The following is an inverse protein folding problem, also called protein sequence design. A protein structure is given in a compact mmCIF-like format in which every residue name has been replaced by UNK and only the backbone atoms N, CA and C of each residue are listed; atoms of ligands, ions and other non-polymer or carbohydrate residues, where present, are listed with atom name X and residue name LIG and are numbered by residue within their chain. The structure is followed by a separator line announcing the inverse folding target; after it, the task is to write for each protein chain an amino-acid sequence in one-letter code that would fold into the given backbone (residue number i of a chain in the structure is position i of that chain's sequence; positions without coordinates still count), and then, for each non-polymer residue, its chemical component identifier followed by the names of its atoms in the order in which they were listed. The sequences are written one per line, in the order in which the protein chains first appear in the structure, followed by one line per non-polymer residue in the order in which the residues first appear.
data_IF_729893289675
#
_entry.id   IF_729893289675
#
_cell.length_a   1.000
_cell.length_b   1.000
_cell.length_c   1.000
_cell.angle_alpha   90.00
_cell.angle_beta   90.00
_cell.angle_gamma   90.00
#
_symmetry.space_group_name_H-M   'P 1'
#
loop_
_entity.id
_entity.type
_entity.pdbx_description
1 polymer ?
#
# COMPACT_ATOMS: atom_id res chain seq x y z
N UNK A 1 0.13 1.54 -15.13
CA UNK A 1 0.26 2.71 -14.87
C UNK A 1 0.33 2.75 -13.27
N UNK A 2 1.56 3.73 -12.73
CA UNK A 2 1.66 4.09 -11.74
C UNK A 2 0.66 4.34 -10.04
N UNK A 3 -0.11 3.83 -9.87
CA UNK A 3 -1.32 4.47 -8.33
C UNK A 3 -0.80 5.65 -8.05
N UNK A 4 0.16 6.08 -7.58
CA UNK A 4 0.95 7.14 -6.86
C UNK A 4 1.24 8.08 -7.68
N UNK A 5 1.10 7.83 -8.74
CA UNK A 5 1.29 9.46 -9.32
C UNK A 5 0.48 9.81 -10.22
N UNK A 6 -1.04 9.39 -9.88
CA UNK A 6 -2.35 9.70 -10.10
C UNK A 6 -2.96 11.32 -9.68
N UNK A 7 -3.31 11.87 -10.29
CA UNK A 7 -4.23 12.85 -9.20
C UNK A 7 -5.00 12.13 -8.32
N UNK A 8 -5.38 12.53 -7.03
CA UNK A 8 -6.64 12.34 -6.41
C UNK A 8 -8.04 12.15 -6.78
N UNK A 9 -7.83 13.12 -7.67
CA UNK A 9 -9.73 13.09 -8.41
C UNK A 9 -9.65 11.20 -9.18
N UNK A 10 -8.22 11.27 -9.97
CA UNK A 10 -8.05 10.29 -10.71
C UNK A 10 -8.42 8.96 -10.56
N UNK A 11 -7.93 8.90 -9.11
CA UNK A 11 -7.45 7.77 -7.90
C UNK A 11 -9.17 7.43 -7.76
N UNK A 12 -9.62 8.27 -7.03
CA UNK A 12 -10.87 8.53 -6.60
C UNK A 12 -12.40 7.83 -7.67
N UNK A 13 -12.21 8.25 -8.67
CA UNK A 13 -13.05 7.64 -9.61
C UNK A 13 -12.54 6.10 -10.48
N UNK A 14 -11.33 5.83 -10.32
CA UNK A 14 -10.78 4.57 -10.42
C UNK A 14 -11.04 3.52 -9.11
N UNK A 15 -11.42 4.07 -7.85
CA UNK A 15 -11.88 3.46 -6.60
C UNK A 15 -13.47 3.15 -7.18
N UNK A 16 -14.01 4.42 -7.94
CA UNK A 16 -15.61 3.96 -7.68
C UNK A 16 -15.76 3.48 -9.07
N UNK A 17 -14.80 3.20 -9.85
CA UNK A 17 -15.40 2.59 -11.15
C UNK A 17 -15.88 0.92 -11.68
N UNK A 18 -16.28 0.35 -10.40
CA UNK A 18 -16.26 -0.85 -10.56
C UNK A 18 -15.40 -2.02 -10.94
N UNK A 19 -14.41 -2.00 -10.62
CA UNK A 19 -13.10 -2.86 -10.82
C UNK A 19 -12.66 -3.26 -10.10
N UNK A 20 -12.33 -4.27 -9.85
CA UNK A 20 -11.73 -5.55 -8.74
C UNK A 20 -10.41 -5.09 -8.33
N UNK A 21 -9.37 -4.05 -8.88
CA UNK A 21 -8.54 -2.83 -8.17
C UNK A 21 -8.40 -1.72 -8.92
N UNK A 22 -8.39 -0.67 -7.83
CA UNK A 22 -7.39 -0.86 -6.89
C UNK A 22 -8.95 -0.92 -5.44
N UNK A 23 -8.43 -1.54 -4.89
CA UNK A 23 -9.35 -2.11 -3.44
C UNK A 23 -9.24 -1.56 -1.82
N UNK A 24 -9.79 -2.43 -1.01
CA UNK A 24 -9.53 -1.90 0.53
C UNK A 24 -8.62 -1.09 1.28
N UNK A 25 -7.39 -2.87 0.32
CA UNK A 25 -5.79 -2.34 0.96
C UNK A 25 -5.18 -1.40 -0.12
N UNK A 26 -5.13 -0.95 -1.05
CA UNK A 26 -4.84 -0.17 -1.95
C UNK A 26 -5.75 1.14 -0.97
N UNK A 27 -7.05 1.71 -0.25
CA UNK A 27 -6.99 2.80 -0.08
C UNK A 27 -6.34 2.88 1.51
N UNK A 28 -6.62 1.45 2.40
CA UNK A 28 -5.51 1.57 3.79
C UNK A 28 -3.97 2.06 3.79
N UNK A 29 -3.70 1.36 2.45
CA UNK A 29 -1.79 1.42 2.26
C UNK A 29 -1.69 3.22 2.50
N UNK A 30 -2.99 4.03 0.95
CA UNK A 30 -3.17 5.22 0.97
C UNK A 30 -3.34 6.08 2.15
N UNK A 31 -4.22 5.92 3.21
CA UNK A 31 -4.55 6.65 4.33
C UNK A 31 -3.06 6.27 5.16
N UNK A 32 -2.02 5.21 5.18
CA UNK A 32 -0.60 5.01 5.76
C UNK A 32 -0.10 6.02 5.52
N UNK A 33 0.44 6.20 4.27
CA UNK A 33 1.08 7.26 3.64
C UNK A 33 0.64 8.74 4.31
N UNK A 34 -0.80 8.99 4.27
CA UNK A 34 -0.81 10.29 4.62
C UNK A 34 -1.19 10.54 5.84
N UNK A 35 -1.26 9.40 6.95
CA UNK A 35 -0.58 9.49 8.53
C UNK A 35 0.63 9.88 8.87
N UNK A 36 0.86 9.20 7.92
CA UNK A 36 2.88 9.25 8.01
C UNK A 36 3.46 10.48 7.42
N UNK A 37 2.78 11.30 6.83
CA UNK A 37 3.41 12.61 5.79
C UNK A 37 2.57 13.64 6.73
N UNK A 38 1.77 13.88 7.60
CA UNK A 38 0.86 14.13 8.68
C UNK A 38 1.90 13.89 9.88
N UNK A 39 2.61 13.39 10.21
CA UNK A 39 3.68 13.00 11.67
C UNK A 39 4.24 13.44 11.23
N UNK A 40 5.49 13.41 10.02
CA UNK A 40 6.34 13.95 9.74
C UNK A 40 6.22 15.81 9.64
N UNK A 41 4.81 15.74 8.87
CA UNK A 41 4.93 17.72 8.95
C UNK A 41 5.30 18.10 10.69
N UNK A 42 4.03 17.60 11.58
CA UNK A 42 4.31 17.90 13.03
C UNK A 42 5.92 18.00 13.55
N UNK A 43 6.85 17.07 13.13
CA UNK A 43 7.67 16.75 13.61
C UNK A 43 8.21 17.62 13.57
N UNK A 44 8.44 18.36 11.90
CA UNK A 44 8.84 19.20 11.35
C UNK A 44 8.98 20.99 12.07
N UNK A 45 7.72 21.04 12.02
CA UNK A 45 7.02 22.12 13.01
C UNK A 45 7.58 22.38 13.83
N UNK A 46 7.51 21.29 14.84
CA UNK A 46 7.96 21.38 16.38
C UNK A 46 9.54 21.41 16.58
N UNK A 47 10.29 20.86 15.74
CA UNK A 47 11.65 20.83 15.12
C UNK A 47 12.03 22.95 15.04
N UNK A 48 11.31 23.34 14.35
CA UNK A 48 11.69 24.53 13.51
C UNK A 48 10.93 25.84 14.83
N UNK A 49 10.42 24.88 16.16
CA UNK A 49 9.95 26.02 17.32
C UNK A 49 10.85 26.11 18.48
N UNK A 50 11.43 27.23 18.66
CA UNK A 50 11.99 27.35 19.83
C UNK A 50 10.81 27.28 21.33
N UNK A 51 11.82 26.98 21.93
CA UNK A 51 11.20 26.11 23.51
C UNK A 51 10.95 24.69 23.37
N UNK A 52 11.05 24.02 22.17
CA UNK A 52 11.10 22.76 22.06
C UNK A 52 12.57 22.08 21.92
N UNK A 53 13.34 22.67 22.30
CA UNK A 53 14.81 22.50 21.86
C UNK A 53 15.11 21.22 22.43
N UNK A 54 14.84 20.37 23.62
CA UNK A 54 14.79 19.35 24.50
C UNK A 54 14.42 18.25 23.93
N UNK A 55 13.59 18.71 22.82
CA UNK A 55 12.86 16.90 22.13
C UNK A 55 13.22 17.50 20.42
N UNK A 56 14.17 18.21 20.21
CA UNK A 56 14.35 17.80 18.63
C UNK A 56 15.08 17.03 17.70
N UNK A 57 16.26 16.02 19.09
CA UNK A 57 16.30 15.08 17.85
C UNK A 57 15.36 13.85 17.70
N UNK A 58 14.31 13.95 18.63
CA UNK A 58 13.06 12.78 18.54
C UNK A 58 12.54 13.18 17.57
N UNK A 59 12.43 14.59 17.52
CA UNK A 59 11.42 15.37 16.42
C UNK A 59 12.12 14.97 15.30
N UNK A 60 13.50 14.92 14.60
CA UNK A 60 14.16 14.48 13.56
C UNK A 60 14.37 12.60 12.97
N UNK A 61 14.55 12.16 14.85
CA UNK A 61 14.46 10.65 14.65
C UNK A 61 12.45 10.25 13.45
N UNK A 62 11.74 10.87 14.54
CA UNK A 62 10.38 11.00 13.69
C UNK A 62 9.98 10.78 12.60
N UNK A 63 10.58 11.88 12.02
CA UNK A 63 10.48 12.98 10.93
C UNK A 63 10.79 12.15 9.75
N UNK A 64 12.29 11.57 9.87
CA UNK A 64 12.98 10.58 8.96
C UNK A 64 12.28 9.19 9.25
N UNK A 65 11.82 8.76 10.45
CA UNK A 65 11.19 7.07 9.87
C UNK A 65 9.29 7.74 9.43
N UNK A 66 8.69 8.70 9.62
CA UNK A 66 7.90 8.78 8.81
C UNK A 66 7.76 8.98 7.76
N UNK A 67 9.07 9.40 6.62
CA UNK A 67 9.32 10.02 5.59
C UNK A 67 9.40 8.62 4.92
N UNK A 68 10.37 7.46 5.42
CA UNK A 68 10.60 6.39 5.05
C UNK A 68 8.56 5.57 4.91
N UNK A 69 7.83 5.76 6.05
CA UNK A 69 6.73 4.85 5.89
C UNK A 69 5.64 5.96 5.13
N UNK A 70 5.67 7.07 4.81
CA UNK A 70 4.58 7.43 3.84
C UNK A 70 5.61 6.86 2.53
N UNK A 71 6.75 6.65 1.97
CA UNK A 71 6.82 6.33 0.72
C UNK A 71 6.73 4.43 0.48
N UNK A 72 7.13 3.73 1.87
CA UNK A 72 6.43 2.45 2.03
C UNK A 72 5.27 1.83 2.09
N UNK A 73 4.46 2.97 2.07
CA UNK A 73 2.90 2.68 2.19
C UNK A 73 2.45 3.07 1.14
N UNK A 74 2.98 3.79 -0.22
CA UNK A 74 3.08 3.89 -1.07
C UNK A 74 3.24 2.80 -2.53
N UNK A 75 4.05 2.55 -1.87
CA UNK A 75 4.60 1.25 -2.47
C UNK A 75 3.82 0.17 -2.03
N UNK A 76 3.33 -0.15 -0.92
CA UNK A 76 2.65 -1.45 -0.52
C UNK A 76 0.69 -0.92 -1.07
N UNK A 77 0.71 0.26 -1.41
CA UNK A 77 -0.77 0.28 -2.23
C UNK A 77 -0.20 -0.23 -3.82
N UNK A 78 0.62 -0.35 -4.56
CA UNK A 78 0.92 -0.72 -5.94
C UNK A 78 1.25 -2.24 -5.63
N UNK A 79 1.60 -2.63 -4.65
CA UNK A 79 1.89 -4.20 -3.97
C UNK A 79 0.54 -4.87 -3.77
N UNK A 80 -0.51 -3.98 -3.25
CA UNK A 80 -1.68 -4.87 -2.67
C UNK A 80 -2.72 -5.08 -4.58
N UNK A 81 -2.51 -3.93 -5.40
CA UNK A 81 -2.71 -3.86 -6.84
C UNK A 81 -2.56 -5.60 -7.58
N UNK A 82 -1.22 -5.88 -7.22
CA UNK A 82 -0.80 -6.69 -8.29
C UNK A 82 -0.60 -7.71 -7.38
N UNK A 83 -0.65 -8.33 -5.77
CA UNK A 83 -0.96 -9.47 -5.31
C UNK A 83 -2.31 -9.74 -5.55
N UNK A 84 -3.12 -8.55 -5.97
CA UNK A 84 -4.90 -8.89 -6.10
C UNK A 84 -4.80 -9.55 -7.53
N UNK A 85 -4.51 -8.79 -8.67
CA UNK A 85 -4.60 -9.48 -9.89
C UNK A 85 -3.87 -10.83 -10.11
N UNK A 86 -2.73 -11.14 -9.44
CA UNK A 86 -2.02 -12.48 -9.67
C UNK A 86 -3.32 -13.77 -8.51
N UNK A 87 -3.65 -12.95 -7.82
CA UNK A 87 -4.73 -13.84 -7.07
C UNK A 87 -5.82 -14.14 -8.18
N UNK A 88 -6.46 -13.12 -9.03
CA UNK A 88 -7.32 -13.17 -9.80
C UNK A 88 -6.92 -14.30 -11.22
N UNK A 89 -5.86 -14.74 -11.58
CA UNK A 89 -5.03 -15.25 -12.59
C UNK A 89 -4.95 -16.31 -12.59
N UNK A 90 -5.37 -16.62 -10.95
CA UNK A 90 -5.20 -18.04 -10.73
C UNK A 90 -6.84 -19.17 -11.10
N UNK A 91 -7.66 -17.85 -11.70
CA UNK A 91 -8.74 -18.67 -12.02
C UNK A 91 -8.96 -18.82 -13.43
N UNK A 92 -7.91 -18.60 -14.02
CA UNK A 92 -7.76 -18.58 -15.89
C UNK A 92 -6.82 -19.83 -16.27
N UNK A 93 -6.45 -20.60 -14.63
CA UNK A 93 -5.63 -21.86 -15.31
C UNK A 93 -6.14 -23.40 -15.05
N UNK A 94 -6.11 -23.93 -15.85
CA UNK A 94 -6.75 -25.63 -16.81
C UNK A 94 -6.67 -26.10 -15.03
N UNK A 95 -8.11 -26.93 -15.29
CA UNK A 95 -8.60 -27.75 -14.21
C UNK A 95 -9.16 -29.14 -15.05
N UNK A 96 -8.68 -29.98 -15.70
CA UNK A 96 -9.09 -30.69 -16.49
C UNK A 96 -8.48 -31.87 -15.87
N UNK A 97 -7.31 -32.07 -15.18
CA UNK A 97 -6.64 -33.21 -14.72
C UNK A 97 -6.25 -32.91 -13.38
N UNK A 98 -6.02 -33.99 -11.99
CA UNK A 98 -5.57 -33.39 -11.00
C UNK A 98 -4.35 -33.06 -10.53
N UNK A 99 -3.28 -33.08 -11.34
CA UNK A 99 -2.07 -32.58 -11.86
C UNK A 99 -2.55 -30.89 -11.57
N UNK A 100 -3.19 -30.70 -12.60
CA UNK A 100 -3.98 -28.99 -13.20
C UNK A 100 -4.41 -28.07 -12.13
N UNK A 101 -5.37 -29.63 -11.32
CA UNK A 101 -6.21 -28.91 -10.00
C UNK A 101 -4.94 -28.89 -8.76
N UNK A 102 -4.22 -29.50 -8.39
CA UNK A 102 -2.66 -29.27 -7.67
C UNK A 102 -2.02 -28.38 -7.91
N UNK A 103 -1.97 -27.77 -9.12
CA UNK A 103 -1.03 -26.55 -9.34
C UNK A 103 -1.52 -25.45 -9.01
N UNK A 104 -3.18 -25.45 -9.54
CA UNK A 104 -3.71 -23.87 -9.13
C UNK A 104 -3.83 -23.46 -7.83
N UNK A 105 -4.29 -25.00 -7.03
CA UNK A 105 -4.63 -24.50 -5.61
C UNK A 105 -3.64 -24.44 -5.02
N UNK A 106 -2.02 -24.77 -5.48
CA UNK A 106 -0.79 -24.24 -4.87
C UNK A 106 -0.75 -22.83 -5.48
N UNK A 107 -1.18 -22.60 -6.65
CA UNK A 107 -0.44 -21.09 -7.16
C UNK A 107 -1.79 -20.36 -6.24
N UNK A 108 -3.00 -21.00 -6.03
CA UNK A 108 -3.74 -19.91 -5.05
C UNK A 108 -3.14 -19.74 -3.93
N UNK A 109 -3.15 -20.51 -3.12
CA UNK A 109 -2.54 -20.42 -2.01
C UNK A 109 -1.19 -19.47 -2.11
N UNK A 110 -0.22 -19.23 -2.43
CA UNK A 110 0.65 -18.89 -2.69
C UNK A 110 0.37 -17.32 -2.98
N UNK A 111 -0.40 -17.04 -3.50
CA UNK A 111 -1.15 -15.99 -4.31
C UNK A 111 -1.78 -14.97 -2.94
N UNK A 112 -2.86 -15.83 -2.53
CA UNK A 112 -3.28 -15.62 -1.23
C UNK A 112 -2.60 -15.21 -0.03
N UNK A 113 -1.47 -15.83 0.41
CA UNK A 113 -0.48 -15.38 1.18
C UNK A 113 0.19 -14.00 0.78
N UNK A 114 0.13 -13.85 -0.10
CA UNK A 114 0.71 -12.42 -0.98
C UNK A 114 -0.03 -11.19 -0.49
N UNK A 115 -1.39 -11.68 -0.44
CA UNK A 115 -2.78 -10.40 -0.16
C UNK A 115 -2.73 -10.20 0.61
N UNK A 116 -2.56 -10.96 1.65
CA UNK A 116 -3.08 -11.09 3.11
C UNK A 116 -2.03 -10.51 3.87
N UNK A 117 -0.53 -9.99 3.40
CA UNK A 117 0.69 -9.51 4.29
C UNK A 117 1.40 -8.23 3.77
#
# INVERSE_FOLDING_TARGET
MRLQHMTVASFVDQLSAGTPSPGGGSVAALCGALASALGGLVARLTRSKEGYNHVWPDMEHIRDKTTVFAERFLYLMEEDVQAYASFLETGHLPTETPEEEDIRDHFREQTMKKAVV
#
